data_IF_636934993538
#
_entry.id   IF_636934993538
#
_cell.length_a   1.000
_cell.length_b   1.000
_cell.length_c   1.000
_cell.angle_alpha   90.00
_cell.angle_beta   90.00
_cell.angle_gamma   90.00
#
_symmetry.space_group_name_H-M   'P 1'
#
loop_
_entity.id
_entity.type
_entity.pdbx_description
1 polymer ?
#
# COMPACT_ATOMS: atom_id res chain seq x y z
N UNK A 1 -14.94 -1.38 18.75
CA UNK A 1 -16.12 -0.74 18.48
C UNK A 1 -16.23 0.16 17.10
N UNK A 2 -15.27 0.59 16.28
CA UNK A 2 -15.89 0.91 14.70
C UNK A 2 -16.71 -0.18 14.10
N UNK A 3 -16.20 -1.38 14.22
CA UNK A 3 -16.53 -2.15 12.97
C UNK A 3 -18.18 -2.60 13.44
N UNK A 4 -17.90 -2.76 14.83
CA UNK A 4 -19.16 -3.21 15.43
C UNK A 4 -20.36 -2.16 15.39
N UNK A 5 -20.16 -1.01 15.29
CA UNK A 5 -20.59 0.38 14.98
C UNK A 5 -21.60 0.16 13.31
N UNK A 6 -20.45 -0.32 12.86
CA UNK A 6 -20.81 -0.30 11.10
C UNK A 6 -21.47 -1.65 11.37
N UNK A 7 -21.17 -2.44 11.62
CA UNK A 7 -21.90 -3.79 11.67
C UNK A 7 -23.55 -4.30 11.94
N UNK A 8 -24.03 -2.38 13.28
CA UNK A 8 -25.27 -2.62 13.53
C UNK A 8 -26.07 -1.64 12.41
N UNK A 9 -24.90 -0.76 11.92
CA UNK A 9 -26.25 -0.16 10.74
C UNK A 9 -26.52 -0.71 9.85
N UNK A 10 -26.43 -2.10 9.28
CA UNK A 10 -26.57 -2.76 8.50
C UNK A 10 -28.23 -3.37 8.79
N UNK A 11 -28.23 -3.48 10.00
CA UNK A 11 -29.73 -3.62 10.45
C UNK A 11 -30.69 -2.56 10.39
N UNK A 12 -30.27 -1.23 9.92
CA UNK A 12 -31.08 -0.31 10.31
C UNK A 12 -31.70 0.78 9.13
N UNK A 13 -32.48 1.14 9.20
CA UNK A 13 -33.15 1.88 7.93
C UNK A 13 -32.18 3.61 7.71
N UNK A 14 -31.83 3.45 6.90
CA UNK A 14 -31.09 5.05 6.71
C UNK A 14 -31.74 5.71 5.72
N UNK A 15 -32.50 5.58 5.10
CA UNK A 15 -32.90 5.92 3.77
C UNK A 15 -33.42 7.54 3.98
N UNK A 16 -32.92 7.91 3.00
CA UNK A 16 -33.91 9.59 2.57
C UNK A 16 -35.26 9.89 2.25
N UNK A 17 -35.88 10.99 2.83
CA UNK A 17 -35.44 12.14 3.77
C UNK A 17 -35.95 11.35 5.36
N UNK A 18 -36.27 10.37 5.29
CA UNK A 18 -37.36 9.60 6.41
C UNK A 18 -36.52 9.29 7.66
N UNK A 19 -35.31 9.26 7.40
CA UNK A 19 -34.40 8.30 8.01
C UNK A 19 -32.82 8.51 8.39
N UNK A 20 -32.89 10.09 8.49
CA UNK A 20 -31.56 10.65 8.78
C UNK A 20 -31.41 11.44 9.75
N UNK A 21 -30.65 10.94 11.04
CA UNK A 21 -30.04 12.17 11.71
C UNK A 21 -29.41 12.98 11.26
N UNK A 22 -29.53 14.28 12.44
CA UNK A 22 -30.27 14.08 13.41
C UNK A 22 -31.40 14.14 13.72
N UNK A 23 -32.26 14.94 12.37
CA UNK A 23 -33.49 15.04 12.25
C UNK A 23 -34.20 14.18 12.31
N UNK A 24 -34.20 12.60 12.16
CA UNK A 24 -35.36 11.78 12.40
C UNK A 24 -34.61 10.61 12.70
N UNK A 25 -34.92 9.38 13.68
CA UNK A 25 -34.12 8.24 14.34
C UNK A 25 -34.37 7.14 12.80
N UNK A 26 -33.19 6.54 13.17
CA UNK A 26 -33.22 5.11 12.53
C UNK A 26 -33.58 3.85 12.95
N UNK A 27 -34.69 3.42 11.82
CA UNK A 27 -35.33 1.84 12.42
C UNK A 27 -34.59 0.97 12.25
N UNK A 28 -34.48 -0.09 13.22
CA UNK A 28 -34.30 -1.30 13.12
C UNK A 28 -34.94 -1.83 12.54
N UNK A 29 -34.10 -2.62 11.31
CA UNK A 29 -34.94 -3.16 10.32
C UNK A 29 -35.02 -4.89 10.29
N UNK A 30 -34.29 -4.90 10.95
CA UNK A 30 -33.46 -6.87 11.22
C UNK A 30 -32.99 -7.04 9.95
N UNK A 31 -32.87 -8.25 9.20
CA UNK A 31 -32.81 -8.53 8.01
C UNK A 31 -33.05 -8.39 6.70
N UNK A 32 -34.41 -7.35 6.73
CA UNK A 32 -35.26 -7.27 5.95
C UNK A 32 -33.80 -6.66 4.85
N UNK A 33 -32.69 -5.98 5.17
CA UNK A 33 -31.98 -5.30 4.02
C UNK A 33 -30.95 -6.69 3.36
N UNK A 34 -30.82 -7.27 3.91
CA UNK A 34 -30.54 -8.51 3.28
C UNK A 34 -31.42 -8.99 2.29
N UNK A 35 -32.22 -9.69 2.68
CA UNK A 35 -33.20 -10.32 2.37
C UNK A 35 -33.93 -9.24 0.78
N UNK A 36 -33.79 -8.27 0.80
CA UNK A 36 -33.80 -7.15 -0.26
C UNK A 36 -32.36 -7.19 -1.15
N UNK A 37 -31.66 -7.04 -0.96
CA UNK A 37 -30.41 -7.59 -1.65
C UNK A 37 -30.52 -8.63 -2.52
N UNK A 38 -31.37 -10.06 -2.04
CA UNK A 38 -30.74 -11.15 -2.97
C UNK A 38 -32.29 -10.84 -3.77
N UNK A 39 -33.71 -10.75 -3.39
CA UNK A 39 -34.68 -10.77 -3.85
C UNK A 39 -35.38 -9.74 -5.04
N UNK A 40 -34.73 -8.40 -4.73
CA UNK A 40 -35.42 -7.37 -5.53
C UNK A 40 -33.96 -7.58 -7.13
N UNK A 41 -34.57 -8.22 -8.17
CA UNK A 41 -34.13 -8.02 -9.49
C UNK A 41 -33.30 -6.90 -9.95
N UNK A 42 -33.67 -5.70 -9.64
CA UNK A 42 -32.56 -4.88 -9.76
C UNK A 42 -31.49 -4.69 -8.42
N UNK A 43 -31.40 -5.50 -7.59
CA UNK A 43 -30.33 -4.97 -6.81
C UNK A 43 -29.20 -6.80 -6.68
N UNK A 44 -29.96 -7.73 -7.26
CA UNK A 44 -29.19 -9.37 -7.29
C UNK A 44 -28.58 -9.09 -8.47
N UNK A 45 -28.61 -8.74 -9.64
CA UNK A 45 -28.26 -8.77 -10.71
C UNK A 45 -26.57 -8.12 -10.62
N UNK A 46 -27.14 -6.64 -10.32
CA UNK A 46 -26.16 -5.87 -9.91
C UNK A 46 -25.19 -6.05 -8.60
N UNK A 47 -25.82 -6.60 -7.95
CA UNK A 47 -24.85 -7.37 -6.74
C UNK A 47 -24.01 -8.62 -6.83
N UNK A 48 -24.68 -9.62 -7.53
CA UNK A 48 -23.52 -10.81 -7.65
C UNK A 48 -22.81 -10.33 -9.07
N UNK A 49 -22.94 -9.67 -10.18
CA UNK A 49 -22.43 -9.07 -11.23
C UNK A 49 -20.75 -8.45 -10.26
N UNK A 50 -21.66 -7.30 -9.09
CA UNK A 50 -19.70 -6.62 -8.92
C UNK A 50 -19.45 -7.22 -7.86
N UNK A 51 -19.96 -8.44 -7.22
CA UNK A 51 -19.42 -9.33 -6.35
C UNK A 51 -18.66 -10.11 -6.92
N UNK A 52 -18.70 -10.93 -8.21
CA UNK A 52 -17.89 -11.25 -8.78
C UNK A 52 -16.73 -11.03 -9.36
N UNK A 53 -16.85 -9.59 -9.86
CA UNK A 53 -15.81 -9.37 -10.72
C UNK A 53 -14.86 -8.92 -8.99
N UNK A 54 -15.64 -8.16 -8.15
CA UNK A 54 -14.55 -7.80 -6.94
C UNK A 54 -13.48 -9.00 -7.04
N UNK A 55 -14.27 -10.26 -6.67
CA UNK A 55 -13.47 -11.72 -6.11
C UNK A 55 -12.37 -11.73 -7.23
N UNK A 56 -12.80 -11.58 -9.06
CA UNK A 56 -12.03 -11.71 -9.98
C UNK A 56 -10.44 -11.13 -9.83
N UNK A 57 -10.66 -9.52 -9.59
CA UNK A 57 -9.94 -8.51 -9.12
C UNK A 57 -9.46 -8.76 -8.04
N UNK A 58 -9.96 -9.05 -6.82
CA UNK A 58 -8.90 -9.32 -5.89
C UNK A 58 -7.86 -10.27 -6.05
N UNK A 59 -8.47 -11.55 -6.88
CA UNK A 59 -7.32 -12.34 -7.23
C UNK A 59 -6.48 -12.30 -7.94
N UNK A 60 -6.67 -11.75 -9.41
CA UNK A 60 -5.89 -11.02 -10.41
C UNK A 60 -4.77 -9.99 -9.97
N UNK A 61 -5.36 -8.74 -9.25
CA UNK A 61 -4.33 -7.77 -8.38
C UNK A 61 -3.38 -8.74 -7.60
N UNK A 62 -4.40 -9.09 -6.65
CA UNK A 62 -3.04 -10.00 -5.64
C UNK A 62 -1.67 -10.86 -6.46
N UNK A 63 -2.45 -11.97 -7.52
CA UNK A 63 -1.48 -12.78 -7.88
C UNK A 63 -0.70 -12.14 -9.11
N UNK A 64 -1.17 -10.90 -9.71
CA UNK A 64 -0.23 -10.95 -10.52
C UNK A 64 0.93 -9.54 -10.43
N UNK A 65 0.87 -8.94 -9.11
CA UNK A 65 1.41 -8.00 -8.72
C UNK A 65 2.58 -8.63 -7.64
N UNK A 66 1.74 -9.79 -6.93
CA UNK A 66 3.09 -10.67 -6.17
C UNK A 66 3.99 -11.54 -7.10
N UNK A 67 3.59 -11.94 -7.71
CA UNK A 67 4.66 -12.64 -8.76
C UNK A 67 5.40 -11.85 -9.94
N UNK A 68 4.91 -10.92 -10.04
CA UNK A 68 5.45 -9.93 -11.15
C UNK A 68 7.01 -9.17 -9.74
N UNK A 69 6.42 -8.83 -8.44
CA UNK A 69 7.07 -8.38 -7.86
C UNK A 69 8.10 -9.76 -7.29
N UNK A 70 7.94 -10.80 -7.14
CA UNK A 70 8.98 -11.93 -7.09
C UNK A 70 9.88 -12.40 -8.61
N UNK A 71 9.21 -12.15 -9.37
CA UNK A 71 10.25 -12.16 -11.33
C UNK A 71 11.15 -10.84 -11.04
N UNK A 72 10.70 -9.61 -10.70
CA UNK A 72 11.26 -8.64 -10.83
C UNK A 72 12.74 -8.55 -9.88
N UNK A 73 12.13 -8.91 -8.28
CA UNK A 73 13.23 -9.32 -7.74
C UNK A 73 14.40 -10.37 -7.66
N UNK A 74 13.62 -11.18 -8.10
CA UNK A 74 15.01 -12.37 -8.90
C UNK A 74 15.51 -12.11 -9.92
N UNK A 75 15.21 -11.39 -10.61
CA UNK A 75 15.85 -10.59 -11.94
C UNK A 75 17.03 -9.90 -11.48
N UNK A 76 16.82 -9.02 -10.66
CA UNK A 76 17.61 -7.79 -9.64
C UNK A 76 18.77 -8.69 -9.71
N UNK A 77 18.45 -9.33 -8.58
CA UNK A 77 19.33 -10.34 -7.98
C UNK A 77 20.69 -11.34 -8.21
N UNK A 78 19.77 -11.45 -10.00
CA UNK A 78 20.81 -12.22 -10.56
C UNK A 78 22.44 -11.84 -10.56
N UNK A 79 23.44 -12.63 -10.87
CA UNK A 79 24.79 -12.42 -10.47
C UNK A 79 25.54 -11.33 -11.54
N UNK A 80 24.87 -11.80 -12.84
CA UNK A 80 25.18 -10.72 -14.29
C UNK A 80 24.70 -9.43 -14.12
N UNK A 81 23.71 -9.25 -13.22
CA UNK A 81 23.16 -7.61 -13.30
C UNK A 81 24.13 -6.57 -12.62
N UNK A 82 24.61 -5.77 -13.45
CA UNK A 82 25.36 -4.31 -12.90
C UNK A 82 24.09 -3.42 -12.15
N UNK A 83 24.63 -2.70 -11.49
CA UNK A 83 23.91 -1.79 -10.72
C UNK A 83 23.06 -1.92 -10.19
N UNK A 84 22.89 -2.78 -9.51
CA UNK A 84 21.51 -3.19 -8.68
C UNK A 84 20.64 -2.37 -7.77
N UNK A 85 21.18 -1.46 -7.81
CA UNK A 85 21.24 -0.58 -6.51
C UNK A 85 19.92 0.77 -7.74
N UNK A 86 20.26 1.21 -8.67
CA UNK A 86 20.07 1.93 -9.49
C UNK A 86 18.76 0.91 -10.46
N UNK A 87 18.44 -0.04 -10.52
CA UNK A 87 17.26 -0.92 -11.24
C UNK A 87 16.47 -0.62 -10.14
N UNK A 88 16.60 -1.33 -8.40
CA UNK A 88 15.66 -1.12 -7.53
C UNK A 88 14.94 0.37 -7.54
N UNK A 89 16.03 1.53 -7.87
CA UNK A 89 15.51 2.82 -7.65
C UNK A 89 14.56 3.71 -8.83
N UNK A 90 15.04 2.75 -10.01
CA UNK A 90 14.31 2.73 -11.15
C UNK A 90 12.31 2.04 -11.04
N UNK A 91 12.85 0.91 -10.52
CA UNK A 91 11.24 0.09 -10.24
C UNK A 91 10.81 0.47 -8.95
N UNK A 92 10.99 1.69 -8.14
CA UNK A 92 10.38 1.87 -7.14
C UNK A 92 9.35 2.94 -7.87
N UNK A 93 10.28 4.28 -8.34
CA UNK A 93 9.44 4.85 -9.00
C UNK A 93 8.19 5.30 -9.02
N UNK A 94 7.19 3.69 -10.03
CA UNK A 94 5.76 3.67 -9.56
C UNK A 94 4.70 3.96 -8.60
N UNK A 95 5.40 3.70 -7.64
CA UNK A 95 5.34 3.51 -6.13
C UNK A 95 5.04 4.43 -5.46
N UNK A 96 6.73 5.42 -5.87
CA UNK A 96 6.93 6.20 -5.43
C UNK A 96 5.92 7.58 -5.48
N UNK A 97 5.19 7.76 -6.72
CA UNK A 97 4.29 8.66 -7.24
C UNK A 97 2.82 8.14 -6.56
N UNK A 98 2.10 9.41 -5.68
CA UNK A 98 0.94 9.07 -5.23
C UNK A 98 -0.08 8.18 -6.12
N UNK A 99 -0.68 7.35 -5.31
CA UNK A 99 -1.45 6.40 -6.33
C UNK A 99 -2.61 7.16 -6.94
N UNK A 100 -3.67 8.29 -6.33
CA UNK A 100 -4.36 8.94 -6.86
C UNK A 100 -3.88 10.22 -8.78
N UNK A 101 -2.70 10.64 -7.89
CA UNK A 101 -1.98 11.17 -9.20
C UNK A 101 -1.45 10.14 -10.39
N UNK A 102 -0.80 8.72 -10.24
CA UNK A 102 -0.70 7.61 -10.66
C UNK A 102 -1.72 7.57 -11.66
N UNK A 103 -3.33 7.28 -10.95
CA UNK A 103 -4.34 6.88 -11.67
C UNK A 103 -5.03 8.02 -12.82
N UNK A 104 -4.97 9.27 -12.06
CA UNK A 104 -5.22 10.02 -13.24
C UNK A 104 -4.65 10.45 -14.39
N UNK A 105 -3.20 10.14 -14.17
CA UNK A 105 -2.34 10.10 -15.44
C UNK A 105 -2.63 9.21 -16.32
N UNK A 106 -2.80 7.53 -15.85
CA UNK A 106 -3.09 6.83 -16.66
C UNK A 106 -4.56 6.67 -17.42
N UNK A 107 -5.00 7.30 -16.69
CA UNK A 107 -6.75 7.36 -17.47
C UNK A 107 -6.48 8.15 -18.47
N UNK A 108 -5.70 9.45 -18.46
CA UNK A 108 -5.53 10.32 -19.87
C UNK A 108 -4.31 9.21 -20.89
N UNK A 109 -3.47 8.52 -20.04
CA UNK A 109 -3.00 7.54 -21.50
C UNK A 109 -3.70 6.77 -22.31
N UNK A 110 -4.75 5.88 -20.96
CA UNK A 110 -5.32 4.92 -22.07
C UNK A 110 -6.79 6.07 -22.19
N UNK A 111 -7.09 7.15 -22.90
CA UNK A 111 -7.96 7.23 -23.07
C UNK A 111 -8.29 7.11 -24.62
N UNK A 112 -9.89 6.33 -25.08
CA UNK A 112 -10.09 5.82 -26.07
C UNK A 112 -9.94 7.12 -27.16
N UNK A 113 -10.23 8.10 -27.32
CA UNK A 113 -10.71 9.07 -28.09
C UNK A 113 -9.19 9.97 -28.71
N UNK A 114 -8.68 9.61 -27.47
CA UNK A 114 -6.99 10.83 -27.50
C UNK A 114 -6.26 10.56 -27.06
N UNK A 115 -5.93 9.30 -26.02
CA UNK A 115 -5.25 9.09 -25.35
C UNK A 115 -4.07 8.22 -26.52
N UNK A 116 -3.02 8.94 -25.96
CA UNK A 116 -1.65 8.92 -25.80
C UNK A 116 -1.37 7.43 -26.35
N UNK A 117 -2.11 6.84 -26.09
CA UNK A 117 -1.35 5.16 -26.36
C UNK A 117 -2.16 4.77 -27.59
N UNK A 118 -3.04 5.16 -27.98
CA UNK A 118 -3.95 4.89 -28.96
C UNK A 118 -3.40 5.63 -30.30
N UNK A 119 -2.77 6.81 -30.02
CA UNK A 119 -1.90 7.37 -30.75
C UNK A 119 -0.65 6.71 -31.60
N UNK A 120 0.14 6.58 -30.08
CA UNK A 120 1.43 5.58 -31.07
C UNK A 120 1.02 3.73 -31.61
N UNK A 121 -0.12 3.13 -31.29
CA UNK A 121 -0.78 2.25 -31.71
C UNK A 121 -1.22 2.40 -32.94
N UNK A 122 -2.46 3.69 -33.14
CA UNK A 122 -1.82 4.20 -34.52
C UNK A 122 -0.82 4.19 -35.76
N UNK A 123 -0.16 4.83 -34.72
CA UNK A 123 1.51 5.20 -35.25
C UNK A 123 2.56 4.01 -36.00
N UNK A 124 1.75 2.96 -35.47
CA UNK A 124 2.61 1.74 -35.72
C UNK A 124 1.68 0.63 -36.18
N UNK A 125 0.69 0.96 -37.19
CA UNK A 125 -0.25 0.57 -37.87
C UNK A 125 -1.09 -0.41 -37.31
N UNK A 126 -1.43 -0.30 -35.50
CA UNK A 126 -2.28 -1.31 -34.80
C UNK A 126 -4.06 -0.27 -35.18
N UNK A 127 -4.60 -0.91 -35.26
CA UNK A 127 -6.21 -0.14 -34.39
C UNK A 127 -6.20 -0.13 -33.04
N UNK A 128 -6.86 1.25 -32.63
CA UNK A 128 -6.90 1.78 -30.96
C UNK A 128 -7.47 0.96 -30.42
N UNK A 129 -7.57 0.66 -29.23
CA UNK A 129 -8.58 0.20 -28.48
C UNK A 129 -9.44 0.87 -27.36
N UNK A 130 -10.73 0.37 -27.27
CA UNK A 130 -11.53 1.00 -26.50
C UNK A 130 -11.17 1.27 -24.65
N UNK A 131 -9.93 1.67 -24.64
CA UNK A 131 -9.46 0.89 -23.31
C UNK A 131 -10.19 1.27 -22.33
N UNK A 132 -11.42 2.26 -21.79
CA UNK A 132 -12.05 2.86 -20.72
C UNK A 132 -13.45 2.79 -21.19
N UNK A 133 -13.74 2.38 -22.37
CA UNK A 133 -15.07 2.94 -22.86
C UNK A 133 -15.84 1.46 -23.17
N UNK A 134 -15.06 0.32 -23.58
CA UNK A 134 -15.99 -0.63 -23.53
C UNK A 134 -15.22 -1.52 -21.86
N UNK A 135 -16.17 -2.20 -21.70
CA UNK A 135 -16.10 -3.09 -20.06
C UNK A 135 -15.33 -4.30 -20.07
N UNK A 136 -15.38 -4.88 -21.21
CA UNK A 136 -13.89 -5.67 -21.07
C UNK A 136 -12.43 -5.07 -21.12
N UNK A 137 -12.37 -4.42 -21.33
CA UNK A 137 -10.93 -3.70 -21.63
C UNK A 137 -10.58 -2.55 -20.92
N UNK A 138 -11.50 -1.69 -19.88
CA UNK A 138 -11.85 -1.50 -18.80
C UNK A 138 -11.46 -2.42 -17.66
N UNK A 139 -11.61 -3.66 -17.77
CA UNK A 139 -11.26 -4.37 -16.50
C UNK A 139 -10.11 -4.71 -16.70
N UNK A 140 -9.35 -4.87 -18.38
CA UNK A 140 -8.14 -5.36 -18.28
C UNK A 140 -6.97 -4.09 -17.65
N UNK A 141 -7.33 -3.07 -18.64
CA UNK A 141 -7.15 -1.69 -18.41
C UNK A 141 -6.24 -1.38 -16.56
N UNK A 142 -7.90 -1.84 -15.95
CA UNK A 142 -7.27 -1.76 -14.23
C UNK A 142 -6.60 -2.65 -13.83
N UNK A 143 -5.86 -3.95 -13.94
CA UNK A 143 -5.20 -5.10 -13.92
C UNK A 143 -3.55 -5.01 -14.52
N UNK A 144 -3.60 -4.01 -15.75
CA UNK A 144 -2.46 -3.54 -16.16
C UNK A 144 -1.74 -2.52 -15.01
N UNK A 145 -2.79 -1.21 -14.80
CA UNK A 145 -2.14 -0.33 -14.12
C UNK A 145 -2.08 -0.75 -12.50
N UNK A 146 -2.79 -1.50 -12.45
CA UNK A 146 -2.70 -2.51 -10.90
C UNK A 146 -1.14 -2.93 -10.79
N UNK A 147 -1.04 -3.60 -12.05
CA UNK A 147 0.42 -4.03 -12.03
C UNK A 147 1.77 -3.29 -11.92
N UNK A 148 1.10 -1.90 -12.93
CA UNK A 148 2.31 -1.04 -12.53
C UNK A 148 3.07 -0.39 -11.05
N UNK A 149 2.01 -0.46 -10.56
CA UNK A 149 1.78 -0.09 -9.06
C UNK A 149 2.45 -0.80 -8.08
N UNK A 150 1.10 -1.86 -8.37
CA UNK A 150 1.75 -3.17 -6.82
C UNK A 150 3.30 -4.15 -7.24
N UNK A 151 3.96 -4.05 -8.84
CA UNK A 151 4.84 -5.14 -8.68
C UNK A 151 6.62 -4.02 -7.80
N UNK A 152 6.36 -3.11 -7.62
CA UNK A 152 7.42 -2.39 -7.24
C UNK A 152 7.21 -2.79 -5.37
N UNK A 153 6.26 -3.09 -5.17
CA UNK A 153 5.37 -3.12 -3.09
C UNK A 153 6.05 -4.65 -3.27
N UNK A 154 5.40 -5.41 -3.95
CA UNK A 154 5.80 -6.77 -3.94
C UNK A 154 7.68 -6.95 -4.10
N UNK A 155 7.99 -6.48 -5.03
CA UNK A 155 9.05 -6.57 -5.19
C UNK A 155 10.22 -6.43 -4.01
N UNK A 156 10.11 -4.66 -3.56
CA UNK A 156 10.81 -4.52 -2.25
C UNK A 156 10.14 -5.19 -0.83
N UNK A 157 9.66 -6.41 -0.79
CA UNK A 157 8.68 -7.23 0.14
C UNK A 157 10.16 -8.45 0.04
N UNK A 158 9.77 -8.72 -1.33
CA UNK A 158 10.67 -9.97 -2.14
C UNK A 158 11.78 -9.95 -1.58
N UNK A 159 12.61 -8.62 -2.03
CA UNK A 159 14.02 -8.60 -2.04
C UNK A 159 14.36 -8.44 -0.45
N UNK A 160 13.79 -8.09 0.42
CA UNK A 160 14.02 -8.07 2.18
C UNK A 160 13.59 -10.12 2.86
N UNK A 161 12.60 -10.36 1.77
CA UNK A 161 12.70 -11.56 2.60
C UNK A 161 13.78 -13.16 1.87
N UNK A 162 14.43 -12.34 0.83
CA UNK A 162 15.43 -13.39 -0.02
C UNK A 162 16.55 -13.15 1.21
N UNK A 163 16.97 -12.33 1.38
CA UNK A 163 18.14 -12.17 2.38
C UNK A 163 18.23 -12.91 3.90
N UNK A 164 16.74 -13.36 4.03
CA UNK A 164 16.43 -14.92 5.31
C UNK A 164 16.95 -15.96 4.77
N UNK A 165 17.02 -16.28 3.53
CA UNK A 165 17.54 -17.61 2.93
C UNK A 165 18.76 -18.15 3.45
N UNK A 166 18.75 -19.43 4.27
CA UNK A 166 20.59 -19.32 4.02
C UNK A 166 21.35 -19.90 2.84
N UNK A 167 22.32 -19.43 2.93
CA UNK A 167 23.36 -19.51 1.63
C UNK A 167 23.95 -20.72 1.82
N UNK A 168 23.97 -21.73 2.66
CA UNK A 168 24.57 -23.33 2.63
C UNK A 168 23.37 -23.89 2.15
N UNK A 169 21.79 -23.76 1.51
CA UNK A 169 20.91 -24.17 0.99
C UNK A 169 21.11 -24.46 -0.61
N UNK A 170 22.10 -23.02 -0.83
CA UNK A 170 22.07 -23.25 -2.29
C UNK A 170 23.45 -23.55 -2.55
N UNK A 171 24.42 -23.54 -1.95
CA UNK A 171 26.01 -24.24 -1.85
C UNK A 171 25.86 -26.02 -1.82
N UNK A 172 24.77 -26.25 -0.80
CA UNK A 172 24.32 -27.68 -0.75
C UNK A 172 24.00 -28.34 -2.33
N UNK A 173 22.97 -27.34 -3.01
CA UNK A 173 21.83 -27.88 -4.00
C UNK A 173 23.03 -27.42 -5.68
N UNK A 174 24.47 -26.51 -5.21
CA UNK A 174 25.15 -27.01 -6.26
C UNK A 174 25.94 -27.92 -6.33
N UNK A 175 26.35 -28.36 -5.30
CA UNK A 175 27.11 -29.68 -4.74
C UNK A 175 26.19 -30.93 -5.27
N UNK A 176 25.38 -30.94 -4.88
CA UNK A 176 24.21 -32.02 -5.36
C UNK A 176 23.96 -31.87 -6.99
N UNK A 177 24.24 -30.84 -8.01
CA UNK A 177 24.22 -30.75 -9.28
C UNK A 177 22.75 -30.13 -9.45
N UNK A 178 22.18 -29.13 -8.66
CA UNK A 178 20.75 -28.97 -9.00
C UNK A 178 20.67 -27.52 -9.53
N UNK A 179 19.60 -27.45 -10.79
CA UNK A 179 19.49 -26.37 -11.60
C UNK A 179 19.04 -25.46 -11.13
N UNK A 180 19.20 -24.32 -11.74
CA UNK A 180 18.59 -23.03 -11.45
C UNK A 180 16.51 -22.85 -10.92
N UNK A 181 16.39 -23.33 -11.63
CA UNK A 181 14.88 -24.41 -11.90
C UNK A 181 14.49 -25.14 -10.52
N UNK A 182 15.42 -26.06 -10.15
CA UNK A 182 15.23 -26.61 -8.84
C UNK A 182 15.39 -25.79 -7.65
N UNK A 183 16.57 -25.51 -8.06
CA UNK A 183 16.86 -24.26 -6.68
C UNK A 183 15.87 -23.50 -6.54
N UNK A 184 15.12 -22.88 -7.34
CA UNK A 184 13.89 -21.49 -6.89
C UNK A 184 12.78 -22.50 -6.43
N UNK A 185 12.29 -23.99 -7.42
CA UNK A 185 11.02 -24.05 -6.97
C UNK A 185 11.05 -24.75 -5.38
N UNK A 186 12.53 -25.56 -4.99
CA UNK A 186 12.67 -26.33 -3.82
C UNK A 186 13.03 -25.72 -2.74
N UNK A 187 13.81 -24.19 -2.91
CA UNK A 187 14.53 -23.24 -1.87
C UNK A 187 14.05 -22.37 -1.89
N UNK A 188 14.02 -21.52 -2.88
CA UNK A 188 13.36 -19.96 -2.90
C UNK A 188 12.23 -20.19 -2.24
N UNK A 189 11.22 -20.54 -3.27
CA UNK A 189 10.08 -20.43 -3.69
C UNK A 189 9.20 -20.60 -2.29
N UNK A 190 9.26 -21.85 -1.39
CA UNK A 190 8.86 -22.28 -0.60
C UNK A 190 9.04 -21.49 0.75
N UNK A 191 10.36 -20.92 0.58
CA UNK A 191 10.90 -20.41 2.26
C UNK A 191 9.86 -18.70 1.29
N UNK A 192 10.08 -17.92 0.20
CA UNK A 192 9.14 -16.86 -0.03
C UNK A 192 8.07 -17.12 0.72
N UNK A 193 7.15 -18.25 0.51
CA UNK A 193 5.60 -18.63 0.02
C UNK A 193 5.35 -18.52 1.96
N UNK A 194 6.43 -19.26 2.44
CA UNK A 194 5.97 -19.33 4.16
C UNK A 194 6.26 -17.99 4.84
N UNK A 195 7.31 -17.45 4.49
CA UNK A 195 7.39 -15.77 4.96
C UNK A 195 6.51 -14.99 5.02
N UNK A 196 5.61 -15.29 3.32
CA UNK A 196 4.90 -13.34 2.91
C UNK A 196 3.65 -14.45 3.07
N UNK A 197 3.09 -15.78 3.29
CA UNK A 197 1.56 -16.40 3.34
C UNK A 197 0.45 -15.42 4.00
N UNK A 198 0.85 -14.66 5.03
CA UNK A 198 0.40 -13.68 6.01
C UNK A 198 -0.18 -12.43 5.22
N UNK A 199 0.58 -12.10 4.65
CA UNK A 199 0.69 -10.71 3.61
C UNK A 199 -0.20 -10.99 2.35
N UNK A 200 0.38 -12.24 1.65
CA UNK A 200 -1.00 -12.39 0.89
C UNK A 200 -2.26 -12.39 0.77
N UNK A 201 -2.77 -12.75 2.25
CA UNK A 201 -4.04 -13.02 2.78
C UNK A 201 -4.42 -11.87 3.19
N UNK A 202 -3.62 -11.05 3.08
CA UNK A 202 -4.04 -8.96 4.16
C UNK A 202 -3.98 -8.75 2.50
N UNK A 203 -3.19 -8.80 1.23
CA UNK A 203 -3.25 -8.41 0.13
C UNK A 203 -4.03 -8.70 -0.73
N UNK A 204 -4.59 -9.81 -0.58
CA UNK A 204 -5.96 -10.38 -0.97
C UNK A 204 -7.38 -9.67 -0.44
N UNK A 205 -7.62 -9.33 0.83
CA UNK A 205 -8.33 -8.75 1.75
C UNK A 205 -8.29 -6.93 1.64
N UNK A 206 -7.22 -6.47 0.95
CA UNK A 206 -6.83 -5.08 0.93
C UNK A 206 -7.21 -4.96 -0.81
N UNK A 207 -6.85 -5.51 -1.73
CA UNK A 207 -7.68 -5.70 -2.92
C UNK A 207 -9.33 -5.72 -3.10
N UNK A 208 -9.68 -6.71 -2.35
CA UNK A 208 -11.11 -7.09 -2.37
C UNK A 208 -11.81 -5.52 -1.80
N UNK A 209 -10.76 -5.04 -1.10
CA UNK A 209 -11.77 -3.76 -0.44
C UNK A 209 -11.21 -2.33 -1.41
N UNK A 210 -10.29 -2.20 -2.50
CA UNK A 210 -9.76 -1.47 -2.82
C UNK A 210 -10.82 -1.29 -3.99
N UNK A 211 -11.57 -0.21 -3.79
CA UNK A 211 -12.36 0.46 -4.82
C UNK A 211 -11.30 2.09 -5.19
N UNK A 212 -10.51 2.44 -4.54
CA UNK A 212 -9.90 3.70 -5.00
C UNK A 212 -9.26 3.38 -6.27
N UNK A 213 -8.64 2.27 -6.69
CA UNK A 213 -7.90 2.04 -7.79
C UNK A 213 -8.76 1.63 -9.58
N UNK A 214 -10.29 1.26 -9.22
CA UNK A 214 -11.19 0.70 -10.11
C UNK A 214 -12.11 2.39 -10.20
N UNK A 215 -12.38 2.88 -9.23
CA UNK A 215 -13.10 4.26 -9.51
C UNK A 215 -12.07 5.53 -9.94
N UNK A 216 -11.26 5.54 -9.59
CA UNK A 216 -10.55 6.82 -9.62
C UNK A 216 -10.50 6.72 -11.66
N UNK A 217 -9.87 5.12 -12.08
CA UNK A 217 -9.45 5.31 -13.50
C UNK A 217 -10.75 5.34 -14.14
N UNK A 218 -11.71 4.75 -13.54
CA UNK A 218 -13.23 5.07 -15.14
C UNK A 218 -14.02 5.98 -14.72
N UNK A 219 -14.00 6.65 -13.67
CA UNK A 219 -14.85 7.50 -13.07
C UNK A 219 -14.73 8.81 -12.67
N UNK A 220 -13.00 9.08 -12.86
CA UNK A 220 -12.50 10.32 -12.02
C UNK A 220 -12.91 11.82 -13.09
N UNK A 221 -12.38 12.63 -12.43
CA UNK A 221 -12.29 13.76 -13.69
C UNK A 221 -11.38 13.64 -14.52
N UNK A 222 -11.08 13.80 -15.84
CA UNK A 222 -10.11 13.97 -16.67
C UNK A 222 -9.50 15.55 -16.60
N UNK A 223 -8.14 15.10 -16.78
CA UNK A 223 -7.33 16.04 -16.74
C UNK A 223 -6.23 15.88 -18.34
N UNK A 224 -6.58 17.04 -19.39
CA UNK A 224 -5.71 17.17 -20.39
C UNK A 224 -4.75 16.97 -20.80
N UNK A 225 -3.83 16.11 -21.56
CA UNK A 225 -2.35 16.62 -22.54
C UNK A 225 -2.59 16.04 -23.71
N UNK A 226 -2.44 16.93 -24.86
CA UNK A 226 -2.67 16.29 -26.46
C UNK A 226 -1.39 15.35 -26.43
N UNK A 227 -0.14 15.43 -26.06
CA UNK A 227 1.33 14.80 -26.15
C UNK A 227 1.82 14.71 -24.50
N UNK A 228 2.57 13.50 -24.86
CA UNK A 228 3.62 13.49 -23.38
C UNK A 228 4.27 13.79 -23.82
N UNK A 229 4.98 14.88 -24.58
CA UNK A 229 6.44 15.25 -24.40
C UNK A 229 5.57 16.86 -24.50
N UNK A 230 6.54 17.74 -23.87
CA UNK A 230 5.84 19.38 -23.79
C UNK A 230 6.84 19.55 -25.12
N UNK A 231 6.26 20.64 -25.68
CA UNK A 231 6.92 21.80 -26.71
C UNK A 231 7.78 22.87 -26.64
N UNK A 232 8.05 22.95 -25.44
CA UNK A 232 8.75 23.90 -24.39
C UNK A 232 9.58 23.49 -23.03
N UNK A 233 10.11 22.81 -22.69
CA UNK A 233 10.52 23.12 -21.47
C UNK A 233 10.88 24.02 -20.27
N UNK A 234 10.06 23.60 -19.09
CA UNK A 234 9.42 24.87 -18.23
C UNK A 234 9.47 24.61 -16.82
N UNK A 235 10.21 25.43 -16.11
CA UNK A 235 10.10 25.46 -14.74
C UNK A 235 9.01 26.24 -14.27
N UNK A 236 8.00 26.94 -14.60
CA UNK A 236 7.43 28.26 -13.96
C UNK A 236 6.36 27.60 -13.15
N UNK A 237 6.01 26.15 -13.57
CA UNK A 237 5.01 25.67 -12.92
C UNK A 237 5.23 25.43 -11.42
N UNK A 238 6.15 25.43 -11.27
CA UNK A 238 7.00 25.12 -9.67
C UNK A 238 7.08 26.22 -9.24
N UNK A 239 7.33 27.29 -9.81
CA UNK A 239 7.60 28.21 -8.86
C UNK A 239 6.08 29.07 -8.30
N UNK A 240 4.74 28.61 -9.31
CA UNK A 240 3.76 28.99 -9.44
C UNK A 240 3.06 28.36 -7.72
N UNK A 241 3.40 27.08 -7.38
CA UNK A 241 2.79 26.07 -6.79
C UNK A 241 3.36 26.93 -5.45
N UNK A 242 4.47 27.49 -5.39
CA UNK A 242 5.02 28.17 -4.32
C UNK A 242 4.79 28.94 -4.06
N UNK A 243 4.59 30.36 -4.75
CA UNK A 243 4.24 31.55 -5.29
C UNK A 243 3.11 32.10 -5.03
N UNK A 244 2.17 31.32 -5.48
CA UNK A 244 0.89 31.55 -5.65
C UNK A 244 0.01 31.79 -4.17
N UNK A 245 -0.75 33.00 -4.27
CA UNK A 245 -1.24 32.53 -2.22
C UNK A 245 -2.50 31.52 -2.31
N UNK A 246 -3.37 31.74 -3.83
CA UNK A 246 -4.32 30.57 -3.10
C UNK A 246 -3.98 29.18 -2.68
N UNK A 247 -2.43 28.74 -2.86
CA UNK A 247 -1.94 27.26 -2.40
C UNK A 247 -1.16 27.41 -1.45
N UNK A 248 -1.12 26.55 -0.47
CA UNK A 248 -0.44 26.89 1.22
C UNK A 248 0.72 25.52 0.51
N UNK A 249 1.28 24.96 -0.92
CA UNK A 249 2.20 24.16 -1.24
C UNK A 249 2.81 24.05 -0.24
N UNK A 250 3.53 24.34 0.40
CA UNK A 250 5.27 24.10 0.97
C UNK A 250 4.70 23.98 2.67
N UNK A 251 3.57 24.86 2.73
CA UNK A 251 2.45 24.55 4.57
C UNK A 251 2.65 22.85 4.35
N UNK A 252 1.66 22.27 3.33
CA UNK A 252 0.81 21.12 2.83
C UNK A 252 2.01 20.10 2.95
N UNK A 253 3.17 20.15 2.20
CA UNK A 253 4.58 19.46 1.89
C UNK A 253 5.29 19.41 3.09
N UNK A 254 5.55 20.41 3.94
CA UNK A 254 6.01 19.87 5.57
C UNK A 254 5.19 19.49 6.50
N UNK A 255 3.69 19.71 6.77
CA UNK A 255 2.73 19.14 7.31
C UNK A 255 3.12 17.40 6.68
N UNK A 256 2.91 17.37 5.74
CA UNK A 256 2.82 15.57 5.00
C UNK A 256 4.00 15.32 5.45
N UNK A 257 5.38 15.29 5.42
CA UNK A 257 6.76 15.17 5.71
C UNK A 257 6.76 14.71 7.10
N UNK A 258 6.34 16.20 8.21
CA UNK A 258 5.98 15.86 9.84
C UNK A 258 5.18 14.70 10.24
N UNK A 259 4.08 14.37 9.25
CA UNK A 259 3.06 13.37 9.47
C UNK A 259 3.39 12.18 9.18
N UNK A 260 4.19 11.71 7.72
CA UNK A 260 4.68 10.46 7.47
C UNK A 260 6.01 10.13 8.41
N UNK A 261 6.91 11.17 8.33
CA UNK A 261 8.07 11.03 9.94
C UNK A 261 7.96 10.33 10.88
N UNK A 262 6.81 10.81 11.75
CA UNK A 262 6.40 10.16 12.82
C UNK A 262 5.59 9.24 12.88
N UNK A 263 4.46 8.92 12.22
CA UNK A 263 4.20 7.56 11.34
C UNK A 263 5.30 6.60 11.43
N UNK A 264 5.91 6.52 10.01
CA UNK A 264 6.66 5.54 10.55
C UNK A 264 7.54 5.18 11.56
N UNK A 265 8.43 6.17 11.77
CA UNK A 265 8.79 5.90 13.37
C UNK A 265 7.88 4.99 14.17
N UNK A 266 6.78 5.66 14.77
CA UNK A 266 5.87 4.97 15.63
C UNK A 266 5.08 3.39 15.24
N UNK A 267 5.12 3.83 13.69
CA UNK A 267 4.60 2.20 13.35
C UNK A 267 5.49 1.31 12.98
N UNK A 268 6.68 1.46 12.87
CA UNK A 268 8.13 0.26 12.91
C UNK A 268 7.72 -0.23 13.99
N UNK A 269 7.71 1.08 15.14
CA UNK A 269 8.50 0.32 16.52
C UNK A 269 6.80 -0.37 17.26
N UNK A 270 6.31 -0.15 17.16
CA UNK A 270 5.14 -0.77 17.63
C UNK A 270 4.79 -2.44 16.36
N UNK A 271 5.02 -2.26 15.59
CA UNK A 271 4.41 -3.61 14.88
C UNK A 271 6.08 -3.98 14.81
N UNK A 272 7.21 -4.28 15.17
CA UNK A 272 8.91 -4.91 15.89
C UNK A 272 8.49 -5.06 17.56
N UNK A 273 8.10 -4.31 18.46
CA UNK A 273 7.64 -4.68 19.26
C UNK A 273 6.22 -5.91 19.58
N UNK A 274 5.08 -5.61 18.91
CA UNK A 274 4.13 -6.19 18.67
C UNK A 274 4.43 -8.05 18.17
N UNK A 275 5.27 -7.91 16.96
CA UNK A 275 5.19 -8.70 16.40
C UNK A 275 6.32 -9.57 17.03
N UNK A 276 7.23 -9.15 17.65
CA UNK A 276 8.39 -9.85 17.96
C UNK A 276 7.33 -10.74 19.39
N UNK A 277 6.64 -10.30 20.38
CA UNK A 277 5.93 -10.70 21.06
C UNK A 277 4.97 -11.80 20.73
N UNK A 278 4.60 -11.54 19.53
CA UNK A 278 3.49 -12.49 19.10
C UNK A 278 4.58 -13.73 18.55
N UNK A 279 5.59 -13.35 18.18
CA UNK A 279 6.43 -14.47 17.67
C UNK A 279 7.18 -15.14 18.02
N UNK A 280 7.62 -14.72 19.44
CA UNK A 280 8.65 -15.53 20.51
C UNK A 280 8.03 -15.97 21.52
N UNK A 281 6.93 -15.04 22.28
CA UNK A 281 6.67 -15.52 23.57
C UNK A 281 5.76 -16.42 23.00
N UNK A 282 5.12 -17.56 24.22
CA UNK A 282 4.14 -18.30 24.71
C UNK A 282 2.98 -17.79 25.92
N UNK A 283 2.27 -17.69 25.51
CA UNK A 283 1.38 -16.79 26.44
C UNK A 283 -0.19 -16.83 26.45
N UNK A 284 -0.67 -16.80 27.10
CA UNK A 284 -2.45 -17.51 27.15
C UNK A 284 -3.32 -16.26 26.06
N UNK A 285 -3.68 -16.67 24.91
CA UNK A 285 -4.64 -15.73 24.40
C UNK A 285 -3.99 -15.23 22.88
N UNK A 286 -2.58 -15.82 22.83
CA UNK A 286 -1.82 -15.77 21.79
C UNK A 286 -2.83 -15.55 20.32
N UNK A 287 -2.71 -16.86 19.94
CA UNK A 287 -3.94 -17.37 18.96
C UNK A 287 -5.06 -16.63 19.05
N UNK A 288 -5.31 -16.51 19.90
CA UNK A 288 -6.55 -15.76 19.68
C UNK A 288 -6.27 -14.15 19.19
N UNK A 289 -5.35 -13.33 19.59
CA UNK A 289 -4.69 -12.35 19.54
C UNK A 289 -4.66 -11.90 17.82
N UNK A 290 -4.11 -13.08 17.44
CA UNK A 290 -3.33 -13.61 16.08
C UNK A 290 -4.82 -13.35 15.43
N UNK A 291 -5.48 -14.42 15.34
CA UNK A 291 -7.15 -14.31 14.64
C UNK A 291 -7.85 -13.03 14.62
N UNK A 292 -8.19 -12.84 15.80
CA UNK A 292 -8.48 -11.42 15.93
C UNK A 292 -8.28 -10.24 15.11
N UNK A 293 -6.82 -9.95 15.25
CA UNK A 293 -5.74 -8.93 14.41
C UNK A 293 -6.33 -9.35 13.28
N UNK A 294 -5.80 -10.17 12.26
CA UNK A 294 -6.02 -10.89 10.63
C UNK A 294 -7.70 -10.34 10.43
N UNK A 295 -8.49 -10.67 11.14
CA UNK A 295 -9.84 -10.59 11.11
C UNK A 295 -10.31 -9.22 10.99
N UNK A 296 -9.90 -8.30 12.24
CA UNK A 296 -10.27 -7.07 11.89
C UNK A 296 -8.94 -6.44 11.09
N UNK A 297 -7.92 -6.91 10.67
CA UNK A 297 -7.19 -5.97 9.85
C UNK A 297 -7.59 -6.72 7.87
N UNK A 298 -8.67 -7.61 7.86
CA UNK A 298 -9.59 -7.68 6.77
C UNK A 298 -10.81 -6.82 6.71
N UNK A 299 -10.88 -6.02 7.64
CA UNK A 299 -12.32 -5.36 7.86
C UNK A 299 -11.99 -3.96 6.68
N UNK A 300 -13.00 -3.55 6.08
CA UNK A 300 -12.39 -2.80 5.53
C UNK A 300 -12.52 -1.13 6.14
N UNK A 301 -11.53 -0.61 6.16
CA UNK A 301 -10.71 0.44 6.65
C UNK A 301 -11.44 1.84 6.47
N UNK A 302 -12.08 2.16 5.50
CA UNK A 302 -12.94 3.58 4.96
C UNK A 302 -14.24 3.00 5.75
N UNK A 303 -14.79 1.92 5.83
CA UNK A 303 -15.63 1.73 6.94
C UNK A 303 -15.61 2.05 8.10
N UNK A 304 -14.51 2.52 8.94
CA UNK A 304 -14.33 2.66 9.80
C UNK A 304 -13.87 3.46 10.58
N UNK A 305 -13.64 4.08 9.51
CA UNK A 305 -13.30 5.84 9.33
C UNK A 305 -14.54 6.56 9.56
N UNK A 306 -15.43 6.79 9.39
CA UNK A 306 -16.75 7.28 10.39
C UNK A 306 -16.87 7.50 11.90
N UNK A 307 -16.81 5.90 12.70
CA UNK A 307 -16.34 5.79 14.37
C UNK A 307 -15.07 6.45 14.67
N UNK A 308 -13.88 6.16 13.89
CA UNK A 308 -12.66 6.92 14.34
C UNK A 308 -13.23 8.16 14.12
N UNK A 309 -13.53 8.86 13.71
CA UNK A 309 -13.90 10.27 13.51
C UNK A 309 -14.62 10.81 14.37
N UNK A 310 -15.72 10.10 14.73
CA UNK A 310 -16.56 10.11 15.91
C UNK A 310 -15.88 10.36 17.32
N UNK A 311 -15.14 9.36 17.22
CA UNK A 311 -14.15 8.82 18.60
C UNK A 311 -12.98 10.33 18.39
N UNK A 312 -12.36 10.51 17.27
CA UNK A 312 -11.76 11.91 17.24
C UNK A 312 -12.04 12.76 17.93
N UNK A 313 -13.72 13.40 17.70
CA UNK A 313 -14.33 14.16 17.53
C UNK A 313 -14.95 14.27 19.37
N UNK A 314 -15.02 13.48 19.94
CA UNK A 314 -15.36 13.06 21.35
C UNK A 314 -13.98 13.72 21.86
N UNK A 315 -12.63 12.66 21.64
CA UNK A 315 -11.44 13.51 21.88
C UNK A 315 -10.96 14.42 21.99
N UNK A 316 -11.65 15.98 21.59
CA UNK A 316 -11.28 16.91 20.67
C UNK A 316 -9.89 17.29 19.71
N UNK A 317 -9.60 15.89 19.32
CA UNK A 317 -8.54 15.53 18.55
C UNK A 317 -8.57 16.18 16.87
N UNK A 318 -9.67 16.16 16.87
CA UNK A 318 -9.98 16.66 15.10
C UNK A 318 -9.28 17.81 14.62
N UNK A 319 -8.72 18.26 13.59
CA UNK A 319 -7.73 19.01 12.74
C UNK A 319 -6.71 19.11 13.50
N UNK A 320 -5.98 18.14 14.05
CA UNK A 320 -4.82 17.98 14.41
C UNK A 320 -3.91 16.88 13.23
N UNK A 321 -2.30 17.15 13.60
CA UNK A 321 -1.67 16.10 13.15
C UNK A 321 -1.46 14.59 13.98
N UNK A 322 -1.72 15.19 15.08
CA UNK A 322 -1.87 13.84 15.84
C UNK A 322 -3.08 12.89 16.04
N UNK A 323 -3.91 13.37 15.43
CA UNK A 323 -4.83 12.43 15.32
C UNK A 323 -4.12 11.43 14.22
N UNK A 324 -3.77 12.04 12.84
CA UNK A 324 -3.20 10.89 11.95
C UNK A 324 -2.25 10.44 12.43
N UNK A 325 -1.14 10.86 13.09
CA UNK A 325 -0.08 9.67 13.50
C UNK A 325 -0.58 8.79 14.48
N UNK A 326 -1.55 8.99 15.33
CA UNK A 326 -1.69 7.90 16.25
C UNK A 326 -2.64 7.13 15.43
N UNK A 327 -3.58 7.21 14.78
CA UNK A 327 -4.85 6.28 14.10
C UNK A 327 -3.47 5.31 13.13
N UNK A 328 -2.94 6.43 12.09
CA UNK A 328 -2.17 5.37 11.16
C UNK A 328 -1.40 4.13 12.36
N UNK A 329 -0.67 5.11 13.00
CA UNK A 329 0.92 4.18 13.93
C UNK A 329 -0.15 2.77 14.79
N UNK A 330 -0.99 3.09 15.12
CA UNK A 330 -1.94 1.99 16.08
C UNK A 330 -2.40 0.96 14.45
N UNK A 331 -2.96 1.89 13.40
CA UNK A 331 -3.52 0.79 12.58
C UNK A 331 -2.64 -0.40 12.05
N UNK A 332 -1.04 0.08 11.52
CA UNK A 332 0.23 -0.68 11.24
C UNK A 332 0.06 -2.03 11.87
N UNK A 333 -0.13 -1.98 13.25
CA UNK A 333 0.14 -2.85 14.26
C UNK A 333 -0.73 -4.31 13.40
N UNK A 334 -1.75 -4.30 12.75
CA UNK A 334 -2.86 -4.82 12.20
C UNK A 334 -2.19 -5.60 11.05
N UNK A 335 -1.71 -5.05 10.72
CA UNK A 335 -1.09 -5.19 8.99
C UNK A 335 0.36 -6.07 10.06
N UNK A 336 1.19 -5.87 10.90
CA UNK A 336 2.44 -6.24 10.85
C UNK A 336 2.99 -7.78 10.79
N UNK A 337 1.90 -8.73 10.08
CA UNK A 337 2.02 -9.92 10.16
C UNK A 337 3.16 -10.59 9.50
N UNK A 338 3.69 -9.48 8.42
CA UNK A 338 4.99 -9.81 7.94
C UNK A 338 6.11 -9.98 8.48
N UNK A 339 5.86 -8.93 9.61
CA UNK A 339 7.24 -8.97 10.57
C UNK A 339 6.66 -9.94 11.71
N UNK A 340 6.16 -10.58 11.73
CA UNK A 340 6.29 -11.56 12.12
C UNK A 340 6.28 -13.30 11.34
N UNK A 341 5.87 -12.74 10.31
CA UNK A 341 6.55 -13.97 9.02
C UNK A 341 8.29 -14.35 8.95
N UNK A 342 8.47 -12.76 9.04
CA UNK A 342 10.33 -13.06 8.83
C UNK A 342 10.42 -13.63 10.56
N UNK A 343 10.26 -12.58 11.67
CA UNK A 343 10.62 -13.40 12.79
C UNK A 343 10.67 -14.74 12.95
N UNK A 344 9.87 -15.46 12.26
CA UNK A 344 9.88 -17.00 12.53
C UNK A 344 10.30 -17.84 11.59
N UNK A 345 10.53 -17.16 10.45
CA UNK A 345 11.98 -17.55 9.64
C UNK A 345 13.43 -17.77 10.38
N UNK A 346 13.63 -16.82 11.90
CA UNK A 346 14.62 -16.58 12.27
C UNK A 346 14.49 -17.70 13.32
N UNK A 347 15.90 -18.77 13.39
CA UNK A 347 16.02 -19.82 14.07
C UNK A 347 16.33 -19.78 15.41
N UNK A 348 15.02 -20.49 16.46
CA UNK A 348 14.91 -20.31 17.93
C UNK A 348 16.52 -20.66 18.52
N UNK A 349 17.28 -21.31 17.94
CA UNK A 349 17.94 -22.20 18.60
C UNK A 349 19.13 -20.88 19.03
N UNK A 350 19.27 -19.41 17.88
CA UNK A 350 19.71 -18.83 18.44
C UNK A 350 19.56 -17.54 19.43
N UNK A 351 18.51 -17.95 19.67
CA UNK A 351 17.48 -17.28 21.08
C UNK A 351 18.00 -18.31 22.60
N UNK A 352 17.91 -19.62 22.40
CA UNK A 352 17.95 -20.52 23.30
C UNK A 352 19.53 -20.33 23.24
N UNK A 353 20.56 -20.49 22.45
CA UNK A 353 22.23 -20.63 22.87
C UNK A 353 22.39 -18.85 23.54
N UNK A 354 21.94 -17.87 22.88
CA UNK A 354 22.24 -16.59 23.71
C UNK A 354 21.24 -16.86 25.15
N UNK A 355 20.38 -16.87 25.74
CA UNK A 355 20.13 -17.14 26.77
C UNK A 355 20.75 -18.40 27.53
N UNK A 356 21.47 -19.73 27.13
CA UNK A 356 22.33 -19.92 27.66
C UNK A 356 23.71 -19.15 27.94
N UNK A 357 24.13 -18.63 27.04
CA UNK A 357 25.02 -17.51 27.95
C UNK A 357 24.63 -16.61 28.68
N UNK A 358 23.56 -16.34 29.11
CA UNK A 358 23.42 -15.42 29.96
C UNK A 358 22.33 -14.20 29.67
N UNK A 359 22.06 -13.97 28.46
CA UNK A 359 21.97 -12.54 27.85
C UNK A 359 20.27 -13.06 28.44
N UNK A 360 19.70 -11.68 28.60
CA UNK A 360 18.08 -11.10 28.92
C UNK A 360 17.56 -11.44 27.33
N UNK A 361 15.99 -11.09 27.67
CA UNK A 361 15.08 -11.09 26.60
C UNK A 361 15.10 -9.79 25.84
N UNK A 362 15.39 -9.10 26.23
CA UNK A 362 16.09 -7.44 26.01
C UNK A 362 17.47 -7.55 24.89
N UNK A 363 18.22 -8.22 25.81
CA UNK A 363 19.59 -8.46 25.02
C UNK A 363 19.53 -9.19 23.64
N UNK A 364 18.64 -10.71 23.86
CA UNK A 364 18.49 -11.17 22.55
C UNK A 364 17.64 -10.43 21.28
N UNK A 365 16.66 -9.62 21.80
CA UNK A 365 15.91 -8.85 21.24
C UNK A 365 16.48 -7.81 20.20
N UNK A 366 17.37 -7.05 20.68
CA UNK A 366 18.21 -6.04 20.70
C UNK A 366 19.70 -6.18 19.59
N UNK A 367 20.08 -7.37 20.19
CA UNK A 367 21.70 -8.08 19.99
C UNK A 367 21.55 -9.00 18.56
N UNK A 368 20.26 -9.73 18.43
CA UNK A 368 19.80 -10.75 17.40
C UNK A 368 18.67 -10.30 16.67
N UNK A 369 17.62 -10.44 17.11
CA UNK A 369 16.39 -10.12 16.53
C UNK A 369 16.02 -8.96 15.32
N UNK A 370 16.29 -7.95 15.71
CA UNK A 370 16.93 -6.57 15.50
C UNK A 370 17.94 -6.40 14.30
N UNK A 371 18.99 -6.71 14.50
CA UNK A 371 19.74 -6.28 13.52
C UNK A 371 19.48 -7.77 11.90
N UNK A 372 19.07 -8.98 12.20
CA UNK A 372 18.75 -9.70 11.81
C UNK A 372 17.12 -9.74 10.55
N UNK A 373 16.61 -8.78 11.14
CA UNK A 373 15.23 -8.36 10.76
C UNK A 373 15.46 -6.62 9.80
N UNK A 374 16.70 -6.38 9.99
CA UNK A 374 16.91 -4.78 9.16
C UNK A 374 16.67 -4.80 8.14
N UNK A 375 16.27 -5.83 7.43
CA UNK A 375 15.79 -5.73 5.94
C UNK A 375 14.30 -5.73 5.77
N UNK A 376 13.50 -6.97 7.15
CA UNK A 376 12.32 -6.41 7.02
C UNK A 376 11.75 -5.28 7.33
N UNK A 377 12.06 -4.69 8.45
CA UNK A 377 12.28 -3.31 9.36
C UNK A 377 12.16 -2.23 8.47
N UNK A 378 12.98 -2.40 7.76
CA UNK A 378 13.17 -1.35 5.88
C UNK A 378 11.97 -1.54 5.13
N UNK A 379 11.42 -2.19 5.46
CA UNK A 379 9.97 -2.77 4.22
C UNK A 379 9.04 -1.65 5.39
N UNK A 380 8.83 -2.33 6.36
CA UNK A 380 7.47 -1.67 6.93
C UNK A 380 7.55 -0.10 7.48
N UNK A 381 8.93 0.47 7.36
CA UNK A 381 9.44 1.68 7.52
C UNK A 381 9.14 2.38 6.14
N UNK A 382 9.65 1.99 5.01
CA UNK A 382 8.94 2.58 3.67
C UNK A 382 7.62 2.78 3.39
N UNK A 383 7.01 1.58 4.23
CA UNK A 383 5.50 1.33 3.41
C UNK A 383 4.86 2.52 4.42
N UNK A 384 5.08 2.22 5.61
CA UNK A 384 4.26 3.13 6.85
C UNK A 384 4.75 4.79 6.26
N UNK A 385 5.98 5.38 6.14
CA UNK A 385 6.21 5.83 5.59
C UNK A 385 4.87 6.87 4.35
N UNK A 386 4.96 5.92 3.51
CA UNK A 386 4.52 6.07 2.34
C UNK A 386 2.74 6.11 2.36
N UNK A 387 2.62 5.16 2.87
CA UNK A 387 1.16 4.91 3.48
C UNK A 387 0.15 5.90 3.96
N UNK A 388 1.27 7.22 4.92
CA UNK A 388 1.12 8.32 5.66
C UNK A 388 1.04 9.66 4.70
N UNK A 389 2.31 9.49 3.67
CA UNK A 389 2.10 10.06 2.42
C UNK A 389 1.26 9.99 1.67
N UNK A 390 0.79 9.55 1.25
CA UNK A 390 -0.19 9.04 -0.05
C UNK A 390 -1.61 9.12 0.48
N UNK A 391 -2.06 8.88 1.97
CA UNK A 391 -3.60 9.59 2.70
C UNK A 391 -4.31 10.75 2.43
N UNK A 392 -5.12 10.77 1.18
CA UNK A 392 -6.41 11.94 1.47
C UNK A 392 -7.46 11.63 2.38
N UNK A 393 -8.19 10.31 2.34
CA UNK A 393 -9.35 10.31 2.23
C UNK A 393 -9.36 10.38 3.86
N UNK A 394 -8.79 9.80 4.46
CA UNK A 394 -9.07 9.71 5.91
C UNK A 394 -7.90 11.50 6.17
N UNK A 395 -7.22 11.68 5.87
CA UNK A 395 -6.43 13.22 5.62
C UNK A 395 -7.47 13.82 5.42
N UNK A 396 -8.52 14.54 4.78
CA UNK A 396 -9.39 15.09 4.38
C UNK A 396 -10.91 14.91 5.27
N UNK A 397 -10.62 13.75 5.85
CA UNK A 397 -12.06 13.82 6.47
C UNK A 397 -11.18 14.63 7.63
N UNK A 398 -10.41 14.33 8.54
CA UNK A 398 -10.01 14.65 10.06
C UNK A 398 -9.73 16.19 10.47
N UNK A 399 -8.84 16.73 9.08
CA UNK A 399 -7.92 18.13 8.70
C UNK A 399 -9.41 18.59 8.41
N UNK A 400 -9.58 19.82 8.70
CA UNK A 400 -10.59 20.97 8.51
C UNK A 400 -9.90 22.52 8.28
N UNK A 401 -8.74 23.07 8.56
CA UNK A 401 -8.54 24.45 8.13
C UNK A 401 -7.40 23.84 7.56
N UNK A 402 -6.99 24.77 6.05
CA UNK A 402 -6.25 24.94 5.12
C UNK A 402 -4.67 24.57 5.14
N UNK A 403 -4.01 25.57 6.72
CA UNK A 403 -2.87 25.50 6.91
C UNK A 403 -2.49 24.19 7.58
N UNK A 404 -3.43 23.43 7.99
CA UNK A 404 -3.30 21.66 8.08
C UNK A 404 -3.82 20.60 7.36
N UNK A 405 -4.29 21.08 6.24
CA UNK A 405 -3.87 19.78 5.31
C UNK A 405 -2.43 19.19 4.95
N UNK A 406 -2.60 18.00 4.42
CA UNK A 406 -1.76 17.44 3.75
C UNK A 406 -1.63 17.76 2.18
N UNK A 407 -0.47 17.36 2.07
CA UNK A 407 -0.09 18.19 0.42
C UNK A 407 -1.31 17.05 -0.51
N UNK A 408 -1.48 15.63 -0.17
CA UNK A 408 -2.61 14.89 -1.09
C UNK A 408 -4.25 15.51 -0.91
N UNK A 409 -4.62 15.98 0.24
CA UNK A 409 -5.54 16.97 0.68
C UNK A 409 -5.61 17.86 -0.33
N UNK A 410 -4.81 19.27 -0.33
CA UNK A 410 -4.38 19.60 -0.79
C UNK A 410 -4.30 20.02 -2.72
N UNK A 411 -3.62 19.19 -3.27
CA UNK A 411 -3.73 18.39 -4.17
C UNK A 411 -4.72 18.18 -4.94
N UNK A 412 -5.68 17.47 -3.83
CA UNK A 412 -6.96 17.25 -4.56
C UNK A 412 -7.97 18.04 -4.66
N UNK A 413 -7.98 18.97 -4.01
CA UNK A 413 -8.44 20.30 -3.83
C UNK A 413 -8.30 20.87 -4.79
N UNK A 414 -7.27 20.92 -5.34
CA UNK A 414 -6.36 22.09 -6.42
C UNK A 414 -7.18 20.94 -8.30
N UNK A 415 -7.48 19.43 -8.27
CA UNK A 415 -8.04 19.30 -8.79
C UNK A 415 -9.53 19.14 -9.14
N UNK A 416 -9.85 19.39 -8.28
CA UNK A 416 -11.46 18.96 -7.84
C UNK A 416 -12.23 20.60 -8.19
N UNK A 417 -11.39 21.30 -7.69
CA UNK A 417 -12.09 22.35 -7.45
C UNK A 417 -11.67 23.59 -9.56
N UNK A 418 -10.41 22.71 -9.82
CA UNK A 418 -10.04 23.45 -11.11
C UNK A 418 -9.83 23.06 -12.61
N UNK A 419 -11.12 21.84 -13.13
CA UNK A 419 -10.98 20.68 -13.41
C UNK A 419 -10.16 20.66 -14.55
N UNK A 420 -9.89 22.06 -15.62
CA UNK A 420 -9.85 22.18 -16.53
C UNK A 420 -8.13 23.29 -16.78
N UNK A 421 -7.88 23.58 -16.47
CA UNK A 421 -6.56 24.76 -15.98
C UNK A 421 -5.05 24.67 -15.30
N UNK A 422 -5.38 24.20 -14.82
CA UNK A 422 -3.92 23.61 -13.91
C UNK A 422 -3.50 21.83 -13.87
N UNK A 423 -3.58 21.32 -15.30
CA UNK A 423 -2.91 19.94 -15.08
C UNK A 423 -1.32 19.99 -15.06
N UNK A 424 -0.45 21.05 -15.66
CA UNK A 424 0.54 20.87 -15.35
C UNK A 424 1.15 21.43 -14.16
N UNK A 425 0.87 22.48 -13.05
CA UNK A 425 0.65 22.43 -12.05
C UNK A 425 0.73 20.89 -11.33
N UNK A 426 -0.44 20.08 -11.23
CA UNK A 426 -0.61 19.16 -10.68
C UNK A 426 0.59 18.47 -11.04
N UNK A 427 0.76 18.36 -11.84
CA UNK A 427 2.09 17.22 -12.22
C UNK A 427 3.01 17.85 -12.23
N UNK A 428 3.32 19.02 -11.79
CA UNK A 428 4.47 20.00 -10.93
C UNK A 428 4.65 19.14 -9.88
N UNK A 429 3.63 19.15 -9.00
CA UNK A 429 3.72 18.93 -7.42
C UNK A 429 3.48 17.46 -7.14
N UNK A 430 3.23 16.73 -8.33
CA UNK A 430 2.73 15.38 -8.02
C UNK A 430 4.45 14.58 -8.23
N UNK A 431 5.41 15.36 -9.28
CA UNK A 431 7.13 15.00 -9.64
C UNK A 431 7.51 15.44 -7.79
N UNK A 432 6.97 16.46 -7.26
CA UNK A 432 7.92 17.42 -5.78
C UNK A 432 7.32 15.65 -5.03
N UNK A 433 6.12 15.41 -4.55
CA UNK A 433 5.77 14.40 -3.84
C UNK A 433 6.25 13.32 -3.77
N UNK A 434 6.93 12.24 -5.26
CA UNK A 434 7.96 11.48 -5.63
C UNK A 434 9.30 11.82 -4.68
N UNK A 435 9.78 12.98 -4.47
CA UNK A 435 11.31 13.25 -4.13
C UNK A 435 11.59 12.65 -2.83
N UNK A 436 10.46 12.75 -1.68
CA UNK A 436 10.83 11.95 -0.23
C UNK A 436 10.79 10.76 -0.20
N UNK A 437 9.92 10.28 -0.75
CA UNK A 437 9.80 8.90 -1.01
C UNK A 437 10.89 7.76 -1.56
N UNK A 438 11.56 8.51 -2.78
CA UNK A 438 12.58 8.31 -3.62
C UNK A 438 14.05 8.51 -2.61
N UNK A 439 14.01 9.35 -2.05
CA UNK A 439 15.27 9.84 -1.27
C UNK A 439 15.07 8.59 -0.76
N UNK A 440 14.14 8.72 0.49
CA UNK A 440 14.03 7.35 1.50
C UNK A 440 14.22 6.00 1.10
N UNK A 441 13.30 5.88 -0.17
CA UNK A 441 13.86 4.59 -0.45
C UNK A 441 15.57 4.26 -1.10
N UNK A 442 16.46 5.34 -1.51
CA UNK A 442 17.54 5.33 -1.89
C UNK A 442 18.52 5.37 -0.27
N UNK A 443 17.69 5.89 0.77
CA UNK A 443 18.85 5.87 1.92
C UNK A 443 18.39 4.32 2.62
N UNK A 444 17.32 3.88 2.09
CA UNK A 444 16.89 2.49 3.04
C UNK A 444 17.32 1.41 2.31
N UNK A 445 17.53 1.37 1.18
CA UNK A 445 17.62 0.50 0.17
C UNK A 445 18.74 -0.62 0.37
N UNK A 446 20.11 -0.09 1.15
CA UNK A 446 20.81 -0.70 1.19
C UNK A 446 20.95 -1.46 2.66
N UNK A 447 19.46 -1.55 2.97
CA UNK A 447 19.31 -2.67 4.32
C UNK A 447 18.30 -3.62 3.94
N UNK A 448 17.97 -3.64 2.88
CA UNK A 448 17.40 -5.01 2.04
C UNK A 448 18.17 -6.11 1.53
N UNK A 449 19.42 -5.80 1.55
CA UNK A 449 20.07 -6.77 0.94
C UNK A 449 21.28 -7.29 1.62
N UNK A 450 22.10 -6.56 2.38
CA UNK A 450 23.08 -6.75 3.56
C UNK A 450 22.73 -7.72 4.50
N UNK A 451 21.80 -9.03 4.15
CA UNK A 451 21.33 -9.76 5.66
C UNK A 451 22.24 -10.60 6.00
N UNK A 452 23.19 -11.46 4.74
CA UNK A 452 24.28 -12.32 5.32
C UNK A 452 25.57 -12.01 4.64
N UNK A 453 25.92 -11.21 4.53
CA UNK A 453 26.96 -10.84 3.73
C UNK A 453 28.54 -10.48 4.39
N UNK A 454 28.36 -10.08 5.55
CA UNK A 454 29.61 -9.41 6.22
C UNK A 454 29.84 -10.49 7.48
N UNK A 455 29.16 -11.88 7.85
CA UNK A 455 30.00 -12.56 8.69
C UNK A 455 30.62 -13.79 8.57
N UNK A 456 29.62 -14.59 7.28
CA UNK A 456 30.30 -15.83 6.54
C UNK A 456 31.97 -15.67 5.78
N UNK A 457 32.34 -14.98 5.10
CA UNK A 457 33.31 -14.87 4.62
C UNK A 457 34.76 -14.22 5.26
N UNK A 458 34.51 -14.44 6.94
CA UNK A 458 35.46 -14.52 7.44
C UNK A 458 36.06 -15.47 8.09
N UNK A 459 36.27 -16.51 7.44
CA UNK A 459 36.15 -17.84 7.89
C UNK A 459 37.88 -18.97 6.91
#
# INVERSE_FOLDING_TARGET
MPILFTITLAFTNYSAPDHIPPAKLVDWVGFKTFTDLVQLKSWSHTFFGVLTWTVIWAILATVTTYFGGVLVALLIEQKGIRFKKLWRTIFILPYAIPQIISLLLMRNLFNGQFGPINTYMKAFGLEGLPWLTDPFWAKVTVVIVNMWIGIPVSMVLILGVLTAIPRDLYEAAEVDGASGFQKFRIITLPFIMFATTPVLIMQFAGNFNNFNVIFLLTNGAALFSERLWPEAFTLAHYGELFNNPSFMYGTWYLNTLKIAFFTMIFSTLMVTLGMYALSRFRFRGRKTILSTMLILGMFPSFMSMIAIYIILLQIKLLDTHAALILVYSSGAVLGGFIVKGFFDTIPRSLDEAARIDGASHLRVFTSIILPLSRPMLTYVALTSFTGAWMDFIFARLVLRTKENWTLAVGMWDLVSRYQDSNFTMFAAGAVLIAIPITLLFVFLQRFLVQGLTSGASKG
#
